data_IF_108520556981
#
_entry.id   IF_108520556981
#
_cell.length_a   1.000
_cell.length_b   1.000
_cell.length_c   1.000
_cell.angle_alpha   90.00
_cell.angle_beta   90.00
_cell.angle_gamma   90.00
#
_symmetry.space_group_name_H-M   'P 1'
#
loop_
_entity.id
_entity.type
_entity.pdbx_description
1 polymer ?
#
# COMPACT_ATOMS: atom_id res chain seq x y z
N UNK A 1 -21.83 -3.00 7.68
CA UNK A 1 -20.56 -2.35 7.79
C UNK A 1 -19.43 -2.92 8.30
N UNK A 2 -19.21 -3.56 9.28
CA UNK A 2 -18.26 -4.06 9.71
C UNK A 2 -17.84 -5.29 8.67
N UNK A 3 -18.65 -6.31 7.57
CA UNK A 3 -18.27 -6.69 6.86
C UNK A 3 -18.03 -5.94 5.38
N UNK A 4 -18.42 -4.93 5.17
CA UNK A 4 -18.03 -4.37 4.11
C UNK A 4 -16.65 -3.68 4.45
N UNK A 5 -16.14 -3.32 5.80
CA UNK A 5 -14.79 -2.74 5.95
C UNK A 5 -14.05 -3.57 5.72
N UNK A 6 -14.03 -5.03 6.34
CA UNK A 6 -13.35 -6.33 5.90
C UNK A 6 -13.27 -7.24 4.34
N UNK A 7 -14.46 -7.07 3.86
CA UNK A 7 -14.02 -7.63 2.63
C UNK A 7 -13.88 -6.31 1.43
N UNK A 8 -13.66 -4.77 1.92
CA UNK A 8 -12.64 -3.68 1.13
C UNK A 8 -11.41 -4.19 1.44
N UNK A 9 -11.16 -4.11 3.07
CA UNK A 9 -9.55 -4.86 3.17
C UNK A 9 -9.27 -5.77 2.65
N UNK A 10 -9.39 -7.26 2.72
CA UNK A 10 -9.30 -8.14 1.87
C UNK A 10 -9.22 -7.93 0.48
N UNK A 11 -10.21 -7.16 -0.11
CA UNK A 11 -9.63 -6.87 -1.64
C UNK A 11 -8.60 -6.16 -2.18
N UNK A 12 -8.14 -5.51 -1.37
CA UNK A 12 -7.12 -4.48 -1.59
C UNK A 12 -6.24 -5.06 -1.01
N UNK A 13 -5.52 -6.01 -0.22
CA UNK A 13 -4.61 -6.68 0.38
C UNK A 13 -4.34 -7.50 -0.94
N UNK A 14 -5.56 -8.25 -1.17
CA UNK A 14 -5.22 -9.02 -2.41
C UNK A 14 -4.33 -8.37 -3.75
N UNK A 15 -5.31 -7.09 -4.29
CA UNK A 15 -4.70 -6.58 -5.19
C UNK A 15 -3.06 -6.40 -4.90
N UNK A 16 -2.84 -5.58 -3.95
CA UNK A 16 -1.00 -5.69 -3.59
C UNK A 16 -0.49 -6.63 -3.58
N UNK A 17 -0.96 -8.09 -3.12
CA UNK A 17 0.19 -9.53 -3.26
C UNK A 17 0.02 -9.85 -4.65
N UNK A 18 -0.90 -9.52 -6.01
CA UNK A 18 -1.08 -9.80 -7.20
C UNK A 18 0.36 -9.10 -7.62
N UNK A 19 0.00 -7.96 -7.21
CA UNK A 19 0.75 -6.94 -8.06
C UNK A 19 2.43 -7.24 -7.20
N UNK A 20 2.78 -8.22 -5.97
CA UNK A 20 4.15 -8.36 -5.60
C UNK A 20 4.57 -9.94 -6.24
N UNK A 21 3.25 -10.41 -6.48
CA UNK A 21 3.31 -11.66 -7.40
C UNK A 21 3.93 -11.89 -8.37
N UNK A 22 3.77 -10.39 -9.51
CA UNK A 22 4.30 -10.43 -10.64
C UNK A 22 5.77 -9.28 -10.60
N UNK A 23 6.46 -9.07 -8.95
CA UNK A 23 7.08 -8.27 -9.17
C UNK A 23 7.47 -7.17 -9.63
N UNK A 24 5.60 -6.38 -9.25
CA UNK A 24 5.40 -5.46 -9.81
C UNK A 24 6.07 -4.06 -9.47
N UNK A 25 6.29 -4.05 -8.04
CA UNK A 25 7.06 -2.98 -7.23
C UNK A 25 8.72 -3.08 -7.26
N UNK A 26 8.89 -3.79 -8.40
CA UNK A 26 10.68 -3.49 -8.94
C UNK A 26 10.45 -2.38 -9.94
N UNK A 27 9.01 -2.05 -10.42
CA UNK A 27 8.73 -0.89 -10.95
C UNK A 27 9.21 0.39 -10.56
N UNK A 28 9.46 0.89 -9.22
CA UNK A 28 10.00 1.48 -8.46
C UNK A 28 10.94 1.69 -8.64
N UNK A 29 11.30 1.12 -8.63
CA UNK A 29 13.45 0.81 -9.02
C UNK A 29 13.73 2.20 -9.67
N UNK A 30 13.14 2.03 -10.67
CA UNK A 30 13.26 2.55 -12.57
C UNK A 30 13.28 3.83 -11.71
N UNK A 31 12.95 4.27 -10.65
CA UNK A 31 12.64 5.76 -10.44
C UNK A 31 13.58 6.30 -9.32
N UNK A 32 14.52 4.91 -9.15
CA UNK A 32 15.57 5.47 -7.85
C UNK A 32 17.11 5.54 -8.94
N UNK A 33 17.56 6.98 -9.79
CA UNK A 33 18.19 6.75 -10.79
C UNK A 33 19.78 7.65 -9.58
N UNK A 34 19.51 8.15 -8.85
CA UNK A 34 20.28 9.23 -8.35
C UNK A 34 21.29 8.63 -7.11
N UNK A 35 22.51 8.84 -6.93
CA UNK A 35 23.58 8.43 -6.12
C UNK A 35 23.72 9.69 -4.91
N UNK A 36 23.14 10.88 -4.60
CA UNK A 36 23.09 11.37 -3.77
C UNK A 36 22.35 10.85 -2.72
N UNK A 37 22.51 10.92 -1.08
CA UNK A 37 22.08 10.87 -0.55
C UNK A 37 20.94 11.52 0.52
N UNK A 38 20.64 12.88 -0.08
CA UNK A 38 20.07 13.89 0.34
C UNK A 38 19.07 13.73 -0.53
N UNK A 39 18.88 13.59 -1.95
CA UNK A 39 17.91 13.62 -3.17
C UNK A 39 17.73 12.29 -2.39
N UNK A 40 17.98 10.99 -2.24
CA UNK A 40 17.65 9.58 -2.06
C UNK A 40 16.66 9.54 -1.03
N UNK A 41 17.27 10.41 0.38
CA UNK A 41 15.86 10.85 0.87
C UNK A 41 14.84 11.68 1.04
N UNK A 42 14.82 12.15 0.15
CA UNK A 42 13.49 12.83 -0.65
C UNK A 42 12.75 12.42 -1.12
N UNK A 43 13.51 11.00 -2.35
CA UNK A 43 12.98 10.42 -3.52
C UNK A 43 12.37 9.52 -2.65
N UNK A 44 12.70 8.74 -1.46
CA UNK A 44 12.41 7.41 -0.72
C UNK A 44 11.13 7.89 0.18
N UNK A 45 10.99 9.16 0.92
CA UNK A 45 10.17 9.57 1.64
C UNK A 45 9.06 10.09 1.34
N UNK A 46 8.89 10.91 -0.04
CA UNK A 46 7.93 11.26 -1.42
C UNK A 46 7.31 10.02 -1.77
N UNK A 47 7.61 8.98 -2.34
CA UNK A 47 7.40 7.97 -2.80
C UNK A 47 6.25 6.87 -1.70
N UNK A 48 7.12 6.92 -0.68
CA UNK A 48 6.29 6.34 0.83
C UNK A 48 4.93 7.56 1.09
N UNK A 49 4.43 8.93 1.10
CA UNK A 49 4.11 9.26 1.50
C UNK A 49 2.84 9.21 0.03
N UNK A 50 3.32 9.33 -1.43
CA UNK A 50 2.41 9.09 -2.61
C UNK A 50 1.69 7.81 -2.55
N UNK A 51 2.61 7.00 -2.69
CA UNK A 51 2.48 5.28 -2.31
C UNK A 51 1.50 4.67 -1.36
N UNK A 52 1.57 5.29 0.00
CA UNK A 52 0.64 5.04 1.25
C UNK A 52 -0.90 5.63 0.95
N UNK A 53 -0.86 6.94 -0.18
CA UNK A 53 -2.15 7.58 -0.28
C UNK A 53 -3.04 6.73 -1.23
N UNK A 54 -2.46 5.09 -1.64
CA UNK A 54 -2.81 4.50 -2.99
C UNK A 54 -3.11 3.01 -2.44
N UNK A 55 -2.17 2.44 -1.99
CA UNK A 55 -1.96 1.13 -1.37
C UNK A 55 -1.60 1.39 0.49
N UNK A 56 -1.91 0.43 1.49
CA UNK A 56 -2.20 0.79 2.95
C UNK A 56 -0.49 1.51 3.18
N UNK A 57 -0.60 1.85 4.25
CA UNK A 57 1.10 2.41 4.87
C UNK A 57 1.65 1.03 5.29
N UNK A 58 1.80 0.42 5.99
CA UNK A 58 2.40 -1.22 5.95
C UNK A 58 3.26 -1.40 4.94
N UNK A 59 1.88 -1.47 3.70
CA UNK A 59 2.96 -2.64 2.32
C UNK A 59 3.40 -1.55 1.60
N UNK A 60 3.19 0.30 1.66
CA UNK A 60 4.11 0.83 1.24
C UNK A 60 5.18 1.11 2.24
N UNK A 61 5.63 0.74 3.29
CA UNK A 61 6.74 0.90 4.16
C UNK A 61 7.97 -0.47 3.74
N UNK A 62 6.67 -1.87 3.74
CA UNK A 62 7.76 -2.85 3.78
C UNK A 62 8.69 -2.93 2.22
N UNK A 63 7.56 -2.73 0.96
CA UNK A 63 7.75 -2.53 -0.03
C UNK A 63 9.27 -1.26 -0.35
N UNK A 64 9.58 -0.37 0.51
CA UNK A 64 10.19 0.51 0.08
C UNK A 64 11.27 0.41 1.54
N UNK A 65 11.27 -0.29 2.11
CA UNK A 65 12.56 -0.89 2.94
C UNK A 65 12.78 -1.85 2.39
N UNK A 66 11.73 -2.52 1.94
CA UNK A 66 13.15 -4.61 1.32
C UNK A 66 13.73 -3.50 -0.24
N UNK A 67 13.16 -2.61 -0.55
CA UNK A 67 14.30 -1.60 -2.00
C UNK A 67 15.42 -1.23 -1.21
N UNK A 68 15.01 -0.23 -0.20
CA UNK A 68 15.92 0.18 0.33
C UNK A 68 17.19 -0.50 1.23
N UNK A 69 16.79 -1.29 1.65
CA UNK A 69 18.00 -2.59 2.27
C UNK A 69 18.98 -3.27 1.15
N UNK A 70 18.36 -3.65 -0.59
CA UNK A 70 19.29 -3.75 -1.50
C UNK A 70 20.54 -2.58 -1.64
N UNK A 71 20.21 -1.27 -1.71
CA UNK A 71 20.71 0.48 -2.16
C UNK A 71 21.83 0.61 -0.95
N UNK A 72 21.23 0.40 0.26
CA UNK A 72 21.85 1.03 1.26
C UNK A 72 22.57 0.15 2.20
N UNK A 73 23.83 0.10 2.39
CA UNK A 73 24.60 -0.96 3.35
C UNK A 73 24.69 -0.58 4.66
N UNK A 74 24.68 0.28 4.96
CA UNK A 74 24.79 1.03 6.12
C UNK A 74 23.97 1.11 6.98
N UNK A 75 24.24 0.23 8.19
CA UNK A 75 23.13 0.40 8.58
C UNK A 75 22.31 1.62 9.94
N UNK A 76 23.45 2.41 10.71
CA UNK A 76 22.81 3.64 10.85
C UNK A 76 21.63 4.35 9.86
N UNK A 77 22.34 4.77 8.68
CA UNK A 77 21.67 5.31 7.60
C UNK A 77 20.16 4.48 7.24
N UNK A 78 20.22 3.28 6.96
CA UNK A 78 19.31 2.70 6.69
C UNK A 78 18.08 2.47 7.94
N UNK A 79 18.53 2.65 9.39
CA UNK A 79 17.42 2.96 10.41
C UNK A 79 16.84 4.32 10.45
N UNK A 80 17.62 5.44 9.63
CA UNK A 80 17.40 6.54 10.06
C UNK A 80 16.40 6.99 8.48
N UNK A 81 16.65 6.27 7.06
CA UNK A 81 15.65 5.58 6.12
C UNK A 81 14.30 5.43 6.67
N UNK A 82 14.23 4.20 7.17
CA UNK A 82 13.24 3.27 7.56
C UNK A 82 12.21 4.58 8.54
N UNK A 83 13.12 5.35 10.03
CA UNK A 83 12.04 5.84 10.14
C UNK A 83 11.55 7.40 9.94
N UNK A 84 12.23 7.68 9.01
CA UNK A 84 11.38 8.87 7.69
C UNK A 84 10.49 8.39 7.02
N UNK A 85 10.88 7.02 6.55
CA UNK A 85 9.92 6.24 5.45
C UNK A 85 8.73 5.85 6.37
N UNK A 86 8.81 5.36 7.42
CA UNK A 86 7.52 5.32 8.37
C UNK A 86 6.28 6.57 8.24
N UNK A 87 7.21 7.88 9.06
CA UNK A 87 6.74 9.18 8.85
C UNK A 87 5.68 9.24 7.52
N UNK A 88 7.01 9.39 6.55
CA UNK A 88 6.11 9.56 5.09
C UNK A 88 4.89 8.68 4.85
N UNK A 89 5.00 7.71 5.27
CA UNK A 89 4.09 6.53 5.14
C UNK A 89 2.44 6.70 5.84
N UNK A 90 2.88 6.96 6.91
CA UNK A 90 1.80 7.11 7.64
C UNK A 90 1.01 8.62 7.37
N UNK A 91 1.47 9.73 7.47
CA UNK A 91 1.50 11.02 6.89
C UNK A 91 0.56 11.17 5.61
N UNK A 92 1.26 10.17 4.17
CA UNK A 92 0.83 10.03 3.15
C UNK A 92 -0.46 8.87 3.14
N UNK A 93 -1.03 8.25 3.98
CA UNK A 93 -1.85 7.19 4.72
C UNK A 93 -3.15 8.31 4.89
N UNK A 94 -3.15 9.17 5.91
CA UNK A 94 -3.66 9.96 6.97
C UNK A 94 -4.60 11.10 5.77
N UNK A 95 -4.45 11.60 4.29
CA UNK A 95 -5.37 12.40 3.92
C UNK A 95 -5.78 11.65 2.90
N UNK A 96 -5.31 10.70 2.18
CA UNK A 96 -6.30 9.76 1.57
C UNK A 96 -7.65 8.51 2.39
N UNK A 97 -8.34 8.60 1.33
CA UNK A 97 -9.95 7.96 2.31
C UNK A 97 -9.27 6.35 2.01
N UNK A 98 -8.42 6.01 1.38
CA UNK A 98 -7.86 4.13 0.81
C UNK A 98 -6.94 4.53 1.68
N UNK A 99 -5.55 5.18 1.61
CA UNK A 99 -4.51 5.29 1.79
C UNK A 99 -4.36 4.51 3.83
N UNK A 100 -5.65 4.51 4.90
CA UNK A 100 -5.10 4.35 5.79
C UNK A 100 -6.30 3.58 6.34
N UNK A 101 -6.32 2.28 7.17
CA UNK A 101 -7.60 1.83 7.46
C UNK A 101 -8.44 2.88 8.63
N UNK A 102 -7.95 3.09 9.02
CA UNK A 102 -8.89 4.15 9.93
C UNK A 102 -9.15 5.48 9.11
N UNK A 103 -8.87 6.12 8.03
CA UNK A 103 -9.90 6.82 7.14
C UNK A 103 -10.72 6.06 6.19
N UNK A 104 -10.00 4.79 5.50
CA UNK A 104 -11.07 4.42 4.79
C UNK A 104 -12.17 3.74 5.76
N UNK A 105 -12.16 3.28 7.01
CA UNK A 105 -13.06 2.97 8.21
C UNK A 105 -14.53 4.34 7.78
N UNK A 106 -13.82 5.66 8.45
CA UNK A 106 -14.24 6.70 8.50
C UNK A 106 -15.23 7.20 7.23
N UNK A 107 -14.86 7.00 6.34
CA UNK A 107 -15.42 7.10 4.72
C UNK A 107 -16.57 6.18 4.36
N UNK A 108 -15.90 4.29 4.42
CA UNK A 108 -17.64 3.80 4.90
C UNK A 108 -18.25 3.59 5.53
N UNK A 109 -18.12 4.59 6.89
CA UNK A 109 -19.17 4.77 7.75
C UNK A 109 -20.12 6.15 6.86
N UNK A 110 -19.85 6.96 6.04
CA UNK A 110 -20.07 7.94 5.71
C UNK A 110 -20.20 8.91 6.60
N UNK A 111 -19.02 9.17 7.79
CA UNK A 111 -18.54 9.96 8.41
C UNK A 111 -18.10 11.21 7.83
N UNK A 112 -16.96 10.87 6.60
CA UNK A 112 -15.98 11.99 6.00
C UNK A 112 -16.11 11.70 4.49
N UNK A 113 -16.31 12.89 4.03
CA UNK A 113 -16.64 12.92 2.80
C UNK A 113 -15.09 13.08 2.15
N UNK A 114 -14.73 11.97 0.82
CA UNK A 114 -13.32 11.65 0.23
C UNK A 114 -13.09 13.49 0.02
N UNK A 115 -13.78 14.53 -0.40
CA UNK A 115 -13.16 15.67 -0.93
C UNK A 115 -12.68 16.53 0.20
N UNK A 116 -13.76 16.36 1.10
CA UNK A 116 -13.02 17.18 2.23
C UNK A 116 -12.34 16.65 3.17
N UNK A 117 -11.87 15.70 3.52
CA UNK A 117 -10.78 14.85 4.11
C UNK A 117 -9.46 15.36 3.57
N UNK A 118 -9.64 15.36 2.11
CA UNK A 118 -8.40 15.09 1.31
C UNK A 118 -7.78 17.02 1.04
N UNK A 119 -9.40 17.87 1.28
CA UNK A 119 -8.72 19.54 1.62
C UNK A 119 -8.22 19.97 2.86
N UNK A 120 -8.57 19.06 4.00
CA UNK A 120 -8.18 19.53 4.81
C UNK A 120 -6.91 18.86 5.24
N UNK A 121 -6.73 17.68 5.21
CA UNK A 121 -5.59 16.62 5.52
C UNK A 121 -4.22 16.81 4.96
N UNK A 122 -4.14 16.92 3.79
CA UNK A 122 -3.80 17.38 3.00
C UNK A 122 -2.01 17.98 3.06
N UNK A 123 -2.70 19.22 3.19
CA UNK A 123 -1.77 20.04 3.77
C UNK A 123 -0.95 19.40 5.13
N UNK A 124 -1.74 19.61 6.06
CA UNK A 124 -0.84 19.25 7.44
C UNK A 124 -0.14 17.87 7.11
N UNK A 125 -0.66 17.26 6.35
CA UNK A 125 -0.04 15.56 6.25
C UNK A 125 1.53 16.09 5.06
N UNK A 126 1.75 16.91 4.52
CA UNK A 126 2.56 17.42 3.59
C UNK A 126 3.83 18.05 4.55
N UNK A 127 3.22 18.34 5.41
CA UNK A 127 4.51 19.44 6.67
C UNK A 127 4.57 18.19 7.26
N UNK A 128 3.80 17.32 7.99
CA UNK A 128 3.93 16.28 8.40
C UNK A 128 5.53 15.13 8.31
N UNK A 129 5.23 15.06 6.64
CA UNK A 129 6.65 14.52 6.39
C UNK A 129 7.64 15.08 6.14
N UNK A 130 7.83 16.32 5.82
CA UNK A 130 8.43 17.44 5.02
C UNK A 130 9.36 17.61 6.14
N UNK A 131 8.58 18.08 7.21
CA UNK A 131 9.82 19.03 8.47
C UNK A 131 10.84 17.61 8.81
N UNK A 132 10.21 16.52 9.59
CA UNK A 132 11.15 15.65 9.64
C UNK A 132 12.28 15.36 8.70
N UNK A 133 11.90 15.28 7.24
CA UNK A 133 12.90 14.80 6.16
C UNK A 133 13.91 16.36 5.84
N UNK A 134 13.36 17.26 5.98
CA UNK A 134 14.30 18.50 5.58
C UNK A 134 15.31 18.85 7.12
N UNK A 135 14.80 18.35 8.21
CA UNK A 135 15.62 18.28 9.30
C UNK A 135 16.64 17.19 8.37
N UNK A 136 16.46 16.41 8.80
CA UNK A 136 17.57 15.16 8.12
C UNK A 136 18.46 15.36 7.31
N UNK A 137 17.71 16.40 6.12
CA UNK A 137 18.54 15.83 5.01
C UNK A 137 19.62 17.21 5.18
N UNK A 138 19.30 17.89 6.51
CA UNK A 138 20.80 18.72 6.98
C UNK A 138 22.00 18.18 7.68
N UNK A 139 21.46 16.45 8.13
CA UNK A 139 22.38 15.88 9.09
C UNK A 139 23.50 15.60 8.01
N UNK A 140 24.87 15.38 8.89
CA UNK A 140 25.94 14.97 8.36
C UNK A 140 25.83 13.53 7.36
N UNK A 141 25.33 12.49 7.93
CA UNK A 141 24.45 11.12 7.61
C UNK A 141 24.21 11.47 6.16
N UNK A 142 23.83 12.04 5.82
CA UNK A 142 23.02 12.66 4.65
C UNK A 142 23.52 13.20 3.53
N UNK A 143 24.99 13.51 3.23
CA UNK A 143 25.70 14.72 2.85
C UNK A 143 26.41 13.65 1.85
N UNK A 144 26.94 13.59 0.79
CA UNK A 144 27.75 13.07 -0.26
C UNK A 144 26.93 12.01 -1.26
N UNK A 145 27.35 10.71 -1.32
CA UNK A 145 27.09 9.72 -2.43
C UNK A 145 27.38 8.36 -1.36
N UNK A 146 26.11 7.60 -1.82
CA UNK A 146 26.52 6.14 -1.39
C UNK A 146 26.94 5.35 -2.78
N UNK A 147 27.74 4.56 -1.67
CA UNK A 147 28.58 3.67 -2.23
C UNK A 147 27.43 2.29 -3.42
N UNK A 148 26.70 2.34 -3.88
CA UNK A 148 25.52 1.36 -4.15
C UNK A 148 26.00 1.22 -5.56
N UNK A 149 25.86 0.04 -5.93
CA UNK A 149 25.87 -0.74 -7.73
C UNK A 149 24.16 -0.48 -7.84
N UNK A 150 24.25 0.50 -8.49
CA UNK A 150 22.54 0.77 -9.07
C UNK A 150 22.43 0.43 -10.57
N UNK A 151 23.57 -0.73 -10.85
CA UNK A 151 23.50 -1.40 -12.15
C UNK A 151 22.95 -2.69 -12.45
N UNK A 152 22.48 -3.64 -11.31
CA UNK A 152 22.11 -4.46 -11.37
C UNK A 152 20.57 -3.98 -11.57
N UNK A 153 20.47 -4.39 -12.75
CA UNK A 153 19.12 -4.59 -13.80
C UNK A 153 18.39 -5.92 -12.82
N UNK A 154 17.05 -5.14 -12.04
CA UNK A 154 16.31 -5.89 -11.84
C UNK A 154 15.83 -6.85 -13.05
N UNK A 155 15.71 -8.19 -13.10
CA UNK A 155 15.28 -9.59 -13.90
C UNK A 155 13.45 -9.10 -13.88
N UNK A 156 13.23 -8.12 -14.42
CA UNK A 156 12.20 -7.73 -14.70
C UNK A 156 11.36 -9.20 -14.97
N UNK A 157 10.33 -9.42 -14.33
CA UNK A 157 9.46 -10.30 -15.08
C UNK A 157 8.64 -9.30 -15.98
N UNK A 158 7.80 -10.32 -17.22
CA UNK A 158 7.40 -9.42 -18.65
C UNK A 158 6.14 -8.77 -18.47
N UNK A 159 5.75 -8.70 -17.00
CA UNK A 159 4.55 -8.37 -17.33
C UNK A 159 4.48 -7.59 -15.81
N UNK A 160 5.56 -7.08 -14.90
CA UNK A 160 5.96 -6.18 -13.71
C UNK A 160 5.29 -4.97 -13.74
N UNK A 161 5.54 -4.27 -14.57
CA UNK A 161 5.37 -2.73 -14.97
C UNK A 161 3.41 -2.69 -15.74
N UNK A 162 3.23 -3.67 -15.96
CA UNK A 162 1.55 -3.94 -16.16
C UNK A 162 0.85 -4.17 -14.94
N UNK A 163 1.04 -5.25 -14.79
CA UNK A 163 0.20 -5.45 -13.16
C UNK A 163 0.58 -4.40 -12.11
N UNK A 164 1.76 -3.78 -11.85
CA UNK A 164 2.01 -2.46 -11.32
C UNK A 164 0.78 -1.55 -11.22
N UNK A 165 0.75 -0.83 -12.78
CA UNK A 165 -0.07 -0.21 -13.24
C UNK A 165 -1.72 -0.42 -12.79
N UNK A 166 -2.03 -1.65 -13.19
CA UNK A 166 -3.30 -2.27 -13.64
C UNK A 166 -3.86 -2.45 -11.81
N UNK A 167 -3.07 -2.78 -10.81
CA UNK A 167 -3.55 -3.03 -9.74
C UNK A 167 -3.50 -1.57 -8.77
N UNK A 168 -2.69 -1.09 -8.91
CA UNK A 168 -2.93 0.95 -8.40
C UNK A 168 -4.04 1.45 -9.25
N UNK A 169 -4.42 1.31 -10.23
CA UNK A 169 -5.48 1.74 -11.15
C UNK A 169 -6.52 0.88 -10.60
N UNK A 170 -6.64 0.04 -10.35
CA UNK A 170 -8.23 -0.44 -9.65
C UNK A 170 -8.48 -0.26 -8.35
N UNK A 171 -7.02 -0.18 -7.64
CA UNK A 171 -7.27 0.45 -6.30
C UNK A 171 -7.95 1.78 -6.52
N UNK A 172 -7.20 2.97 -7.31
CA UNK A 172 -7.91 4.34 -7.65
C UNK A 172 -8.94 4.60 -8.18
N UNK A 173 -9.36 3.83 -8.88
CA UNK A 173 -10.64 3.07 -9.67
C UNK A 173 -12.13 3.27 -8.78
N UNK A 174 -11.77 2.63 -7.14
CA UNK A 174 -12.71 2.62 -6.07
C UNK A 174 -13.09 3.93 -5.91
N UNK A 175 -12.74 5.03 -5.48
CA UNK A 175 -12.82 6.24 -4.64
C UNK A 175 -14.24 6.83 -6.00
N UNK A 176 -13.92 6.81 -7.51
CA UNK A 176 -14.87 7.32 -8.60
C UNK A 176 -16.00 6.50 -8.87
N UNK A 177 -15.85 5.27 -8.49
CA UNK A 177 -16.41 3.77 -8.90
C UNK A 177 -18.34 4.39 -7.92
N UNK A 178 -17.35 4.38 -6.30
CA UNK A 178 -18.73 5.24 -5.63
C UNK A 178 -19.47 6.30 -5.67
N UNK A 179 -18.29 7.61 -6.49
CA UNK A 179 -18.74 8.96 -6.32
C UNK A 179 -20.00 8.60 -7.83
N UNK A 180 -19.59 7.93 -8.88
CA UNK A 180 -20.45 7.67 -10.23
C UNK A 180 -21.56 6.58 -9.34
N UNK A 181 -21.61 5.67 -9.37
CA UNK A 181 -22.69 4.64 -8.88
C UNK A 181 -23.48 5.01 -7.52
N UNK A 182 -22.88 5.62 -6.25
CA UNK A 182 -23.49 5.91 -4.88
C UNK A 182 -23.28 4.12 -4.51
N UNK A 183 -22.69 3.09 -5.02
CA UNK A 183 -22.67 1.89 -4.43
C UNK A 183 -21.35 1.79 -3.00
N UNK A 184 -21.53 1.02 -2.49
CA UNK A 184 -20.25 1.31 -1.06
C UNK A 184 -19.21 0.76 -1.60
N UNK A 185 -17.70 1.08 -1.08
CA UNK A 185 -17.10 0.75 -1.86
C UNK A 185 -16.18 -0.59 -1.83
N UNK A 186 -16.73 -1.53 -1.12
CA UNK A 186 -16.27 -3.02 -1.06
C UNK A 186 -16.90 -3.52 -2.32
N UNK A 187 -17.99 -3.26 -3.14
CA UNK A 187 -18.46 -3.06 -4.55
C UNK A 187 -17.20 -2.96 -5.75
N UNK A 188 -16.70 -1.69 -5.64
CA UNK A 188 -15.75 -1.32 -6.57
C UNK A 188 -14.66 -2.25 -6.06
N UNK A 189 -13.94 -2.44 -5.04
CA UNK A 189 -12.66 -2.97 -4.71
C UNK A 189 -13.01 -4.47 -4.97
N UNK A 190 -14.23 -5.01 -5.13
CA UNK A 190 -14.45 -6.70 -5.36
C UNK A 190 -14.50 -6.58 -6.84
N UNK A 191 -15.18 -5.23 -7.78
CA UNK A 191 -15.16 -5.32 -8.89
C UNK A 191 -13.62 -5.24 -9.86
N UNK A 192 -13.09 -4.27 -8.80
CA UNK A 192 -11.53 -4.12 -9.20
C UNK A 192 -10.44 -5.54 -9.33
N UNK A 193 -10.92 -5.99 -7.81
CA UNK A 193 -10.33 -7.35 -7.66
C UNK A 193 -10.05 -8.83 -8.84
N UNK A 194 -11.73 -8.61 -9.57
CA UNK A 194 -11.79 -9.46 -10.10
C UNK A 194 -11.43 -9.45 -11.72
N UNK A 195 -11.61 -8.17 -12.11
CA UNK A 195 -10.46 -7.88 -13.53
C UNK A 195 -9.08 -7.78 -13.26
N UNK A 196 -8.40 -7.32 -11.53
CA UNK A 196 -7.07 -7.91 -11.86
C UNK A 196 -6.25 -9.37 -11.47
N UNK A 197 -6.98 -10.07 -11.08
CA UNK A 197 -7.39 -11.58 -10.84
C UNK A 197 -7.72 -12.14 -12.73
N UNK A 198 -8.53 -11.56 -13.27
CA UNK A 198 -8.70 -12.27 -14.22
C UNK A 198 -7.46 -12.04 -15.32
N UNK A 199 -6.95 -10.92 -15.13
CA UNK A 199 -5.75 -10.37 -16.01
C UNK A 199 -4.58 -11.07 -15.61
N UNK A 200 -4.55 -11.33 -14.25
CA UNK A 200 -3.69 -12.04 -13.81
C UNK A 200 -3.18 -13.40 -13.93
N UNK A 201 -4.12 -14.19 -14.04
CA UNK A 201 -4.71 -15.63 -14.66
C UNK A 201 -4.48 -15.85 -16.37
N UNK A 202 -4.69 -14.80 -16.50
CA UNK A 202 -4.34 -14.72 -18.12
C UNK A 202 -2.98 -14.60 -18.66
N UNK A 203 -2.33 -13.90 -17.81
CA UNK A 203 -0.87 -13.72 -18.30
C UNK A 203 -0.12 -14.70 -17.56
N UNK A 204 -0.31 -15.20 -16.65
CA UNK A 204 0.02 -16.33 -16.24
C UNK A 204 0.21 -17.79 -17.06
N UNK A 205 -0.84 -18.02 -17.38
CA UNK A 205 -1.69 -19.08 -18.23
C UNK A 205 -0.84 -18.94 -19.38
N UNK A 206 -0.13 -17.83 -19.87
CA UNK A 206 0.31 -17.79 -21.30
C UNK A 206 1.73 -17.56 -21.29
N UNK A 207 2.25 -17.64 -20.13
CA UNK A 207 3.95 -17.79 -19.82
C UNK A 207 3.68 -19.15 -19.75
N UNK A 208 3.07 -20.09 -18.70
CA UNK A 208 2.90 -21.61 -18.86
C UNK A 208 2.80 -22.13 -20.25
N UNK A 209 1.83 -22.10 -21.18
CA UNK A 209 1.71 -22.22 -22.85
C UNK A 209 2.94 -22.01 -23.36
N UNK A 210 3.91 -21.00 -22.88
CA UNK A 210 5.04 -20.71 -23.82
C UNK A 210 6.12 -21.59 -22.89
N UNK A 211 6.18 -21.67 -21.77
CA UNK A 211 7.38 -22.91 -21.12
C UNK A 211 6.92 -24.52 -21.38
N UNK A 212 5.62 -24.57 -21.52
CA UNK A 212 5.76 -26.09 -22.14
C UNK A 212 5.74 -26.41 -23.72
N UNK A 213 5.84 -25.24 -24.51
CA UNK A 213 6.05 -25.41 -25.83
C UNK A 213 7.64 -25.59 -25.63
N UNK A 214 8.49 -25.09 -25.23
CA UNK A 214 10.24 -24.91 -24.99
C UNK A 214 10.96 -26.11 -24.04
N UNK A 215 9.89 -26.85 -23.31
CA UNK A 215 10.57 -28.13 -22.19
C UNK A 215 9.78 -28.71 -22.66
N UNK A 216 10.10 -29.97 -23.26
CA UNK A 216 9.86 -31.22 -23.43
C UNK A 216 8.86 -32.33 -22.39
N UNK A 217 8.07 -32.76 -22.66
CA UNK A 217 7.57 -33.63 -21.63
C UNK A 217 7.91 -34.19 -20.05
N UNK A 218 8.18 -33.35 -19.34
CA UNK A 218 8.06 -33.39 -17.60
C UNK A 218 7.13 -33.01 -16.99
N UNK A 219 6.87 -34.18 -16.30
CA UNK A 219 5.84 -33.72 -15.54
C UNK A 219 5.96 -32.50 -14.46
N UNK A 220 5.03 -31.20 -14.79
CA UNK A 220 5.51 -30.08 -13.74
C UNK A 220 4.70 -30.16 -12.60
N UNK A 221 4.87 -30.04 -11.21
CA UNK A 221 4.41 -29.80 -10.12
C UNK A 221 2.83 -29.01 -10.08
N UNK A 222 1.80 -29.05 -10.07
CA UNK A 222 0.86 -28.49 -9.88
C UNK A 222 0.82 -26.77 -9.37
N UNK A 223 0.53 -26.40 -10.65
CA UNK A 223 1.37 -24.58 -10.89
C UNK A 223 -0.45 -24.15 -10.10
N UNK A 224 -0.08 -23.45 -8.67
CA UNK A 224 -0.82 -22.57 -7.63
C UNK A 224 -1.32 -21.72 -8.74
N UNK A 225 -2.61 -21.38 -9.33
CA UNK A 225 -2.78 -19.61 -9.92
C UNK A 225 -2.31 -18.59 -8.57
N UNK A 226 -1.92 -17.79 -9.54
CA UNK A 226 -1.37 -16.53 -9.15
C UNK A 226 -2.10 -15.74 -7.67
N UNK A 227 -3.99 -15.75 -8.15
CA UNK A 227 -3.99 -15.68 -6.90
C UNK A 227 -4.33 -16.45 -6.06
N UNK A 228 -4.35 -17.69 -6.11
CA UNK A 228 -4.38 -18.66 -4.60
C UNK A 228 -3.18 -18.19 -3.96
N UNK A 229 -1.90 -18.38 -4.71
CA UNK A 229 -0.67 -17.98 -4.06
C UNK A 229 -1.20 -16.47 -3.06
N UNK A 230 -1.44 -15.30 -3.72
CA UNK A 230 -1.52 -14.28 -3.28
C UNK A 230 -2.64 -14.34 -1.94
N UNK A 231 -3.64 -14.90 -1.74
CA UNK A 231 -5.10 -15.04 -1.50
C UNK A 231 -4.30 -15.83 0.14
N UNK A 232 -2.51 -16.55 -0.56
CA UNK A 232 -2.26 -17.45 0.62
C UNK A 232 -1.18 -16.38 2.06
N UNK A 233 -0.87 -15.47 0.93
CA UNK A 233 -0.02 -14.27 1.75
C UNK A 233 -0.35 -13.28 2.39
N UNK A 234 -2.16 -13.20 2.27
CA UNK A 234 -2.96 -11.76 3.18
C UNK A 234 -2.54 -11.85 4.35
N UNK A 235 -2.03 -11.02 4.95
CA UNK A 235 -1.89 -10.32 6.42
C UNK A 235 -2.89 -10.90 7.37
N UNK A 236 -3.60 -12.40 7.63
CA UNK A 236 -4.80 -12.55 8.05
C UNK A 236 -4.73 -11.78 9.45
N UNK A 237 -3.48 -11.93 10.38
CA UNK A 237 -3.41 -10.85 11.19
C UNK A 237 -4.06 -9.55 11.55
N UNK A 238 -3.55 -8.76 10.57
CA UNK A 238 -3.74 -7.71 10.44
C UNK A 238 -5.37 -7.68 10.49
N UNK A 239 -5.94 -8.28 9.38
CA UNK A 239 -7.38 -8.38 9.33
C UNK A 239 -8.23 -8.82 10.74
N UNK A 240 -7.71 -9.92 11.56
CA UNK A 240 -8.12 -10.06 12.38
C UNK A 240 -8.74 -9.30 13.63
N UNK A 241 -7.05 -8.16 13.97
CA UNK A 241 -7.04 -7.12 14.65
C UNK A 241 -7.42 -6.03 14.44
N UNK A 242 -7.82 -5.53 12.83
CA UNK A 242 -8.90 -4.41 12.61
C UNK A 242 -10.37 -5.57 13.04
N UNK A 243 -11.01 -6.38 12.94
CA UNK A 243 -12.06 -7.10 13.00
C UNK A 243 -12.37 -7.28 14.62
N UNK A 244 -11.15 -7.36 15.77
CA UNK A 244 -11.46 -7.15 17.01
C UNK A 244 -11.59 -5.70 17.60
N UNK A 245 -11.21 -4.50 17.10
CA UNK A 245 -11.11 -3.01 17.33
C UNK A 245 -12.63 -3.09 17.00
N UNK A 246 -12.97 -3.21 15.97
CA UNK A 246 -14.48 -3.42 15.26
C UNK A 246 -15.51 -3.84 15.74
N UNK A 247 -15.31 -5.30 16.09
CA UNK A 247 -16.19 -5.46 17.17
C UNK A 247 -15.92 -5.07 19.12
N UNK A 248 -15.24 -4.67 19.14
CA UNK A 248 -14.90 -4.01 20.52
C UNK A 248 -15.91 -2.52 20.54
N UNK A 249 -15.32 -1.68 19.32
CA UNK A 249 -15.75 -0.11 19.34
C UNK A 249 -17.69 -0.73 19.13
N UNK A 250 -17.72 -1.72 18.30
CA UNK A 250 -19.08 -1.65 18.31
C UNK A 250 -20.40 -2.32 19.66
N UNK A 251 -19.55 -3.15 20.54
CA UNK A 251 -19.57 -3.46 21.96
C UNK A 251 -19.78 -2.08 22.80
N UNK A 252 -18.54 -0.96 22.61
CA UNK A 252 -18.95 -0.24 23.53
C UNK A 252 -20.14 0.92 23.15
N UNK A 253 -20.64 1.03 21.63
CA UNK A 253 -21.44 1.93 21.33
C UNK A 253 -22.93 1.27 21.37
N UNK A 254 -22.79 -0.29 21.45
CA UNK A 254 -24.21 -0.70 21.71
C UNK A 254 -24.25 -0.28 23.27
N UNK A 255 -23.35 -0.60 23.83
CA UNK A 255 -23.74 -0.13 25.75
C UNK A 255 -23.95 1.17 26.18
N UNK A 256 -23.65 1.83 25.17
CA UNK A 256 -24.01 3.62 25.17
C UNK A 256 -22.65 3.84 26.13
N UNK A 257 -21.67 3.38 26.24
CA UNK A 257 -20.21 4.01 26.88
C UNK A 257 -19.47 4.77 26.30
N UNK A 258 -20.02 4.72 24.86
CA UNK A 258 -19.22 6.07 24.21
C UNK A 258 -19.98 7.26 24.51
N UNK A 259 -21.12 7.00 24.11
CA UNK A 259 -21.88 8.41 24.16
C UNK A 259 -21.90 9.35 25.43
N UNK A 260 -21.76 8.04 26.94
CA UNK A 260 -21.73 8.65 28.21
C UNK A 260 -20.21 9.40 28.01
N UNK A 261 -19.15 8.83 28.04
CA UNK A 261 -17.75 9.19 27.57
C UNK A 261 -17.55 10.49 26.69
N UNK A 262 -17.95 10.66 25.88
CA UNK A 262 -18.33 12.06 25.39
C UNK A 262 -19.15 12.48 25.77
N UNK A 263 -20.23 12.78 26.59
CA UNK A 263 -20.99 13.88 27.45
C UNK A 263 -19.95 14.17 28.58
N UNK A 264 -18.54 13.67 29.06
CA UNK A 264 -18.08 13.86 29.85
C UNK A 264 -16.86 14.78 29.58
N UNK A 265 -16.31 14.45 28.24
CA UNK A 265 -15.90 15.38 27.56
C UNK A 265 -15.97 16.63 27.12
N UNK A 266 -17.19 16.61 26.98
CA UNK A 266 -18.06 17.78 26.57
C UNK A 266 -18.20 18.91 27.46
N UNK A 267 -17.88 18.40 28.49
CA UNK A 267 -18.58 18.87 30.23
C UNK A 267 -17.37 19.64 30.78
N UNK A 268 -15.99 18.98 30.27
CA UNK A 268 -15.21 19.44 30.98
C UNK A 268 -13.77 20.76 29.91
#
# INVERSE_FOLDING_TARGET
KTAEILFFLMGAMTIVEIIDYFDGFSTIKTFIKTKNKTKLLWLFTTLAFVLSAIIDNLTATIVLLTILQKIIKEKEMRLWFAGLVVIAANAGGAWSPIGDVTTTMLWIANKVSPVQLMIHVLLPSIVCYAIPTYIASRMKLFKGFIEADLTEEPKKSKHSATMFYLGLGGILFVPIFKTVTHLPPYVGMMLSLAIVSAIAEFLSNKELSIADSTAGLGANPPHLSPVHKSLSKIEMPSILFFLGILMAVGALESLGMLYEFAGVLEKG
#
